data_IF_627608486021
#
_entry.id   IF_627608486021
#
_cell.length_a   1.000
_cell.length_b   1.000
_cell.length_c   1.000
_cell.angle_alpha   90.00
_cell.angle_beta   90.00
_cell.angle_gamma   90.00
#
_symmetry.space_group_name_H-M   'P 1'
#
loop_
_entity.id
_entity.type
_entity.pdbx_description
1 polymer ?
#
# COMPACT_ATOMS: atom_id res chain seq x y z
N UNK A 1 24.93 -23.25 13.98
CA UNK A 1 24.72 -21.37 14.83
C UNK A 1 22.94 -21.53 14.31
N UNK A 2 22.30 -21.19 15.42
CA UNK A 2 20.45 -20.70 14.60
C UNK A 2 21.17 -19.20 14.91
N UNK A 3 20.14 -18.41 14.24
CA UNK A 3 20.15 -17.23 13.51
C UNK A 3 19.24 -16.86 14.10
N UNK A 4 19.61 -15.76 15.39
CA UNK A 4 18.62 -15.41 16.17
C UNK A 4 17.64 -14.29 15.66
N UNK A 5 16.59 -14.68 15.03
CA UNK A 5 15.30 -13.96 14.40
C UNK A 5 14.74 -13.16 15.76
N UNK A 6 15.01 -11.83 15.53
CA UNK A 6 14.27 -10.72 16.19
C UNK A 6 12.67 -10.71 15.82
N UNK A 7 11.82 -11.34 16.13
CA UNK A 7 10.39 -11.69 16.05
C UNK A 7 10.00 -10.30 16.29
N UNK A 8 9.27 -9.63 15.60
CA UNK A 8 8.39 -8.38 15.96
C UNK A 8 7.34 -8.85 16.39
N UNK A 9 6.54 -9.34 15.51
CA UNK A 9 4.93 -9.66 16.04
C UNK A 9 4.74 -11.22 15.22
N UNK A 10 3.72 -11.76 15.57
CA UNK A 10 3.67 -13.27 15.05
C UNK A 10 1.85 -12.94 14.11
N UNK A 11 1.60 -11.68 14.19
CA UNK A 11 0.25 -10.86 13.55
C UNK A 11 0.11 -9.58 13.72
N UNK A 12 0.48 -9.21 12.95
CA UNK A 12 0.29 -7.04 13.15
C UNK A 12 -0.78 -6.96 12.67
N UNK A 13 -1.38 -7.91 11.62
CA UNK A 13 -3.26 -7.37 12.09
C UNK A 13 -4.35 -7.81 12.89
N UNK A 14 -3.71 -8.12 14.03
CA UNK A 14 -4.85 -8.40 15.04
C UNK A 14 -5.77 -9.78 14.33
N UNK A 15 -5.92 -10.66 13.06
CA UNK A 15 -7.16 -11.51 12.80
C UNK A 15 -7.73 -10.38 12.12
N UNK A 16 -7.18 -9.46 11.42
CA UNK A 16 -8.27 -8.47 10.80
C UNK A 16 -7.86 -8.95 8.65
N UNK A 17 -6.65 -9.38 9.01
CA UNK A 17 -6.63 -9.86 7.27
C UNK A 17 -7.39 -10.73 7.24
N UNK A 18 -8.21 -11.18 5.77
CA UNK A 18 -8.94 -12.57 5.69
C UNK A 18 -7.85 -13.98 5.15
N UNK A 19 -6.70 -13.29 4.49
CA UNK A 19 -5.53 -14.22 3.99
C UNK A 19 -4.93 -15.17 5.30
N UNK A 20 -4.83 -14.80 6.11
CA UNK A 20 -4.33 -15.16 7.51
C UNK A 20 -3.11 -14.39 8.38
N UNK A 21 -2.27 -14.26 9.71
CA UNK A 21 -1.81 -13.27 9.83
C UNK A 21 -0.66 -12.98 9.44
N UNK A 22 -0.62 -11.40 9.55
CA UNK A 22 0.51 -10.66 8.92
C UNK A 22 1.82 -11.09 10.00
N UNK A 23 3.18 -11.63 9.83
CA UNK A 23 3.96 -12.31 10.62
C UNK A 23 4.75 -10.59 10.14
N UNK A 24 5.43 -10.17 10.97
CA UNK A 24 6.77 -9.25 10.85
C UNK A 24 7.91 -9.86 12.13
N UNK A 25 8.97 -9.76 10.89
CA UNK A 25 10.20 -10.53 11.27
C UNK A 25 11.04 -9.26 10.83
N UNK A 26 12.39 -9.24 12.21
CA UNK A 26 14.05 -8.73 11.40
C UNK A 26 14.91 -9.50 11.87
N UNK A 27 15.49 -10.22 10.92
CA UNK A 27 16.43 -10.92 10.84
C UNK A 27 18.07 -9.99 10.99
N UNK A 28 18.25 -8.62 11.17
CA UNK A 28 18.81 -7.69 10.65
C UNK A 28 19.85 -7.53 11.91
N UNK A 29 19.06 -6.32 12.44
CA UNK A 29 18.91 -5.71 13.90
C UNK A 29 17.90 -5.54 14.98
N UNK A 30 18.16 -4.43 15.80
CA UNK A 30 17.20 -4.83 17.04
C UNK A 30 16.17 -3.51 16.25
N UNK A 31 15.96 -3.14 15.04
CA UNK A 31 14.92 -2.10 14.96
C UNK A 31 13.96 -2.77 15.02
N UNK A 32 12.81 -2.21 15.94
CA UNK A 32 11.46 -2.07 16.31
C UNK A 32 10.73 -1.47 15.30
N UNK A 33 9.39 -1.91 14.64
CA UNK A 33 8.42 -1.29 14.15
C UNK A 33 7.92 -0.47 15.01
N UNK A 34 7.52 0.78 14.31
CA UNK A 34 7.18 2.34 14.80
C UNK A 34 5.18 1.58 15.01
N UNK A 35 5.17 2.38 15.91
CA UNK A 35 3.58 1.87 16.38
C UNK A 35 2.53 2.49 15.27
N UNK A 36 1.42 1.90 14.96
CA UNK A 36 0.49 2.29 13.98
C UNK A 36 -1.05 1.20 14.00
N UNK A 37 -2.10 2.37 13.68
CA UNK A 37 -3.23 1.42 13.83
C UNK A 37 -3.67 0.63 13.06
N UNK A 38 -3.40 -0.66 12.74
CA UNK A 38 -3.68 -1.63 11.80
C UNK A 38 -5.17 -1.31 11.06
N UNK A 39 -5.85 -1.18 9.96
CA UNK A 39 -7.29 -1.32 9.49
C UNK A 39 -6.52 -2.31 8.52
N UNK A 40 -8.17 -2.96 7.73
CA UNK A 40 -7.53 -4.02 6.93
C UNK A 40 -7.92 -3.36 5.62
N UNK A 41 -8.70 -1.99 5.42
CA UNK A 41 -9.28 -1.77 4.43
C UNK A 41 -9.24 0.12 4.80
N UNK A 42 -9.60 0.55 3.70
CA UNK A 42 -9.74 2.01 3.92
C UNK A 42 -10.49 2.85 4.86
N UNK A 43 -10.48 3.55 5.58
CA UNK A 43 -11.86 4.03 6.73
C UNK A 43 -11.76 5.68 5.49
N UNK A 44 -13.52 6.00 5.23
CA UNK A 44 -13.95 7.16 4.73
C UNK A 44 -13.64 8.23 6.03
N UNK A 45 -13.20 9.68 6.03
CA UNK A 45 -13.06 10.29 7.10
C UNK A 45 -14.94 10.88 6.76
N UNK A 46 -15.02 11.26 8.01
CA UNK A 46 -16.45 11.87 8.53
C UNK A 46 -17.02 12.67 7.63
N UNK A 47 -18.19 12.40 6.74
CA UNK A 47 -18.92 13.32 5.64
C UNK A 47 -18.12 12.66 4.46
N UNK A 48 -17.86 12.05 3.96
CA UNK A 48 -17.45 11.89 3.53
C UNK A 48 -18.46 10.93 2.09
N UNK A 49 -19.09 11.30 1.04
CA UNK A 49 -19.52 10.52 0.26
C UNK A 49 -19.56 10.27 -0.69
N UNK A 50 -19.62 9.16 -1.65
CA UNK A 50 -19.69 8.51 -3.45
C UNK A 50 -20.58 8.87 -4.20
N UNK A 51 -20.66 9.28 -5.02
CA UNK A 51 -22.07 9.79 -5.86
C UNK A 51 -22.33 7.84 -6.26
N UNK A 52 -23.16 7.27 -6.59
CA UNK A 52 -23.32 5.65 -6.74
C UNK A 52 -22.65 5.45 -8.08
N UNK A 53 -21.89 4.62 -8.74
CA UNK A 53 -20.90 4.46 -9.73
C UNK A 53 -21.80 4.59 -11.35
N UNK A 54 -21.61 5.25 -11.75
CA UNK A 54 -21.99 5.63 -12.96
C UNK A 54 -21.55 4.64 -13.92
N UNK A 55 -22.33 4.21 -14.89
CA UNK A 55 -22.03 2.97 -15.96
C UNK A 55 -20.61 3.26 -16.86
N UNK A 56 -19.83 3.89 -15.89
CA UNK A 56 -18.56 4.20 -16.45
C UNK A 56 -17.78 2.78 -16.70
N UNK A 57 -17.40 2.05 -17.48
CA UNK A 57 -16.47 1.39 -17.54
C UNK A 57 -15.30 1.64 -17.20
N UNK A 58 -14.23 2.34 -17.04
CA UNK A 58 -13.36 2.66 -16.67
C UNK A 58 -12.94 2.44 -15.18
N UNK A 59 -14.02 2.35 -14.36
CA UNK A 59 -13.39 1.21 -12.95
C UNK A 59 -13.88 0.35 -12.55
N UNK A 60 -13.19 -0.93 -13.18
CA UNK A 60 -14.03 -2.04 -12.71
C UNK A 60 -14.59 -2.38 -11.21
N UNK A 61 -15.46 -3.29 -11.32
CA UNK A 61 -15.66 -3.58 -9.59
C UNK A 61 -15.54 -5.15 -9.14
N UNK A 62 -14.31 -4.97 -8.27
CA UNK A 62 -14.01 -5.91 -7.81
C UNK A 62 -14.49 -6.48 -6.21
N UNK A 63 -14.74 -8.23 -6.53
CA UNK A 63 -14.64 -8.46 -5.15
C UNK A 63 -13.29 -8.39 -4.19
N UNK A 64 -13.45 -8.20 -2.71
CA UNK A 64 -12.20 -8.26 -2.09
C UNK A 64 -11.08 -9.57 -2.19
N UNK A 65 -9.86 -9.28 -2.15
CA UNK A 65 -9.13 -10.34 -2.62
C UNK A 65 -9.11 -10.99 -1.59
N UNK A 66 -8.86 -12.31 -1.18
CA UNK A 66 -8.56 -13.03 0.04
C UNK A 66 -7.15 -13.71 -0.21
N UNK A 67 -5.86 -12.83 -0.86
CA UNK A 67 -4.42 -13.17 -1.02
C UNK A 67 -4.07 -13.47 0.43
N UNK A 68 -3.63 -14.34 0.86
CA UNK A 68 -2.83 -14.46 2.01
C UNK A 68 -1.17 -14.32 1.38
N UNK A 69 -0.88 -15.11 2.57
CA UNK A 69 0.54 -15.77 2.83
C UNK A 69 1.62 -14.09 2.70
N UNK A 70 1.37 -13.19 2.77
CA UNK A 70 2.25 -12.13 3.38
C UNK A 70 3.08 -12.04 4.12
N UNK A 71 4.24 -11.25 4.52
CA UNK A 71 4.94 -11.08 5.65
C UNK A 71 5.91 -9.55 5.60
N UNK A 72 5.87 -9.34 6.71
CA UNK A 72 6.62 -7.90 6.94
C UNK A 72 8.00 -8.15 7.05
N UNK A 73 9.10 -7.62 6.99
CA UNK A 73 10.35 -8.07 6.82
C UNK A 73 10.95 -6.76 7.04
N UNK A 74 12.26 -6.88 7.82
CA UNK A 74 13.18 -6.09 7.64
C UNK A 74 14.30 -6.05 6.36
N UNK A 75 14.40 -5.43 5.23
CA UNK A 75 14.68 -5.26 3.71
C UNK A 75 16.04 -5.18 3.59
N UNK A 76 16.64 -4.05 5.09
CA UNK A 76 17.69 -3.18 4.89
C UNK A 76 17.72 -2.03 5.80
N UNK A 77 18.93 -1.57 6.15
CA UNK A 77 18.66 -0.40 6.55
C UNK A 77 18.68 0.79 6.09
N UNK A 78 19.02 0.46 4.75
CA UNK A 78 18.29 1.83 3.64
C UNK A 78 16.94 1.41 3.35
N UNK A 79 16.24 0.46 3.33
CA UNK A 79 15.30 0.45 2.59
C UNK A 79 14.01 0.31 3.49
N UNK A 80 14.50 -0.28 5.26
CA UNK A 80 14.14 -0.48 6.12
C UNK A 80 12.88 -1.47 5.78
N UNK A 81 11.65 -1.34 6.14
CA UNK A 81 10.62 -2.32 6.30
C UNK A 81 10.49 -2.52 5.28
N UNK A 82 9.84 -3.79 4.87
CA UNK A 82 9.25 -4.15 3.19
C UNK A 82 8.10 -5.68 3.16
N UNK A 83 7.80 -5.49 2.23
CA UNK A 83 6.32 -6.74 2.41
C UNK A 83 6.94 -7.54 1.36
N UNK A 84 6.88 -8.96 2.05
CA UNK A 84 7.38 -9.84 0.93
C UNK A 84 6.04 -11.28 0.48
N UNK A 85 6.20 -11.71 -0.47
CA UNK A 85 5.58 -13.05 -0.29
C UNK A 85 6.08 -13.97 0.37
N UNK A 86 5.29 -14.96 0.66
CA UNK A 86 6.04 -16.51 1.51
C UNK A 86 5.58 -17.51 0.98
N UNK A 87 6.30 -18.72 1.08
CA UNK A 87 6.03 -19.79 0.52
C UNK A 87 4.28 -20.38 0.67
N UNK A 88 3.70 -19.91 1.45
CA UNK A 88 2.55 -20.68 1.26
C UNK A 88 1.61 -19.95 -0.50
N UNK A 89 2.69 -18.69 -0.80
CA UNK A 89 1.43 -18.35 -2.83
C UNK A 89 1.71 -19.42 -3.41
N UNK A 90 3.25 -19.95 -3.59
CA UNK A 90 4.12 -20.90 -4.66
C UNK A 90 4.30 -20.22 -5.31
N UNK A 91 3.25 -19.28 -5.89
CA UNK A 91 3.30 -17.83 -6.75
C UNK A 91 1.91 -16.96 -6.98
N UNK A 92 2.56 -15.60 -7.90
CA UNK A 92 1.55 -15.22 -7.72
C UNK A 92 1.12 -14.94 -9.48
N UNK A 93 0.30 -15.12 -9.72
CA UNK A 93 0.11 -14.67 -11.34
C UNK A 93 -0.16 -13.47 -11.88
N UNK A 94 -0.01 -12.82 -13.21
CA UNK A 94 0.32 -11.65 -13.39
C UNK A 94 -1.59 -11.22 -13.28
N UNK A 95 -1.57 -9.57 -13.49
CA UNK A 95 -3.21 -9.25 -12.89
C UNK A 95 -3.89 -9.46 -12.04
N UNK A 96 -2.86 -10.45 -10.88
CA UNK A 96 -3.58 -10.76 -9.54
C UNK A 96 -3.88 -9.56 -9.02
N UNK A 97 -5.16 -8.92 -8.65
CA UNK A 97 -5.32 -8.19 -7.44
C UNK A 97 -5.32 -8.65 -6.34
N UNK A 98 -3.82 -8.05 -5.40
CA UNK A 98 -3.72 -8.76 -4.30
C UNK A 98 -4.42 -8.04 -2.61
N UNK A 99 -4.36 -6.91 -2.89
CA UNK A 99 -4.77 -6.16 -1.53
C UNK A 99 -5.21 -4.75 -2.02
N UNK A 100 -6.19 -3.97 -1.26
CA UNK A 100 -5.71 -2.52 -1.27
C UNK A 100 -4.81 -2.06 -0.80
N UNK A 101 -4.54 -0.65 -0.72
CA UNK A 101 -3.85 0.45 -0.11
C UNK A 101 -4.78 0.78 0.95
N UNK A 102 -5.09 0.45 2.06
CA UNK A 102 -5.78 0.95 3.26
C UNK A 102 -4.99 1.72 4.05
N UNK A 103 -6.39 3.19 4.10
CA UNK A 103 -5.48 4.38 4.86
C UNK A 103 -7.16 5.51 5.50
N UNK A 104 -6.62 6.30 5.80
CA UNK A 104 -7.40 7.26 5.90
C UNK A 104 -8.12 8.10 4.66
N UNK A 105 -9.30 7.58 4.43
CA UNK A 105 -9.74 8.43 2.58
C UNK A 105 -9.99 9.68 2.90
N UNK A 106 -9.70 10.62 2.45
CA UNK A 106 -9.43 11.96 2.27
C UNK A 106 -10.32 12.52 0.62
N UNK A 107 -11.24 13.55 1.18
CA UNK A 107 -11.23 14.19 -0.35
C UNK A 107 -10.26 15.47 -0.45
N UNK A 108 -9.44 15.84 -1.65
CA UNK A 108 -8.07 16.54 -1.63
C UNK A 108 -8.56 17.86 -1.97
N UNK A 109 -8.69 18.38 -0.49
CA UNK A 109 -9.26 20.20 -0.54
C UNK A 109 -8.48 20.62 -0.92
N UNK A 110 -7.04 20.65 -1.35
CA UNK A 110 -6.07 21.21 -1.52
C UNK A 110 -5.23 21.73 0.05
N UNK A 111 -5.82 21.02 0.92
CA UNK A 111 -5.27 21.21 2.37
C UNK A 111 -3.99 20.73 2.46
N UNK A 112 -2.78 21.27 2.95
CA UNK A 112 -1.28 21.07 3.09
C UNK A 112 -1.26 19.53 3.73
N UNK A 113 -1.56 18.70 3.28
CA UNK A 113 -1.25 17.55 4.15
C UNK A 113 0.61 17.14 4.56
N UNK A 114 0.71 16.94 5.18
CA UNK A 114 2.18 16.46 5.93
C UNK A 114 2.53 15.71 5.13
N UNK A 115 3.78 15.80 4.07
CA UNK A 115 4.59 15.21 2.74
C UNK A 115 5.09 13.96 3.55
N UNK A 116 4.14 12.88 4.34
CA UNK A 116 4.88 11.67 4.58
C UNK A 116 5.06 10.85 3.53
N UNK A 117 5.93 9.73 3.74
CA UNK A 117 6.07 8.34 3.18
C UNK A 117 4.99 7.68 2.54
N UNK A 118 3.95 8.21 3.21
CA UNK A 118 2.66 6.96 3.12
C UNK A 118 1.28 7.12 2.97
N UNK A 119 1.82 8.22 1.50
CA UNK A 119 0.46 8.79 0.83
C UNK A 119 0.32 8.08 -0.48
N UNK A 120 -0.98 8.31 -0.68
CA UNK A 120 -1.22 7.87 -2.36
C UNK A 120 -2.13 8.86 -2.73
N UNK A 121 -2.58 9.58 -4.23
CA UNK A 121 -3.67 9.84 -4.49
C UNK A 121 -3.88 9.73 -5.54
N UNK A 122 -5.17 9.63 -5.80
CA UNK A 122 -6.05 9.31 -7.11
C UNK A 122 -7.49 10.01 -7.48
N UNK A 123 -7.35 10.17 -8.31
CA UNK A 123 -8.64 10.36 -9.16
C UNK A 123 -10.07 9.65 -9.35
N UNK A 124 -11.12 9.92 -8.85
CA UNK A 124 -12.24 9.28 -9.33
C UNK A 124 -13.55 10.52 -9.29
N UNK A 125 -14.60 9.88 -10.95
CA UNK A 125 -15.77 11.03 -10.66
C UNK A 125 -15.22 12.65 -10.87
N UNK A 126 -13.90 13.13 -11.11
CA UNK A 126 -13.60 14.08 -11.64
C UNK A 126 -13.25 14.64 -9.85
N UNK A 127 -13.10 14.16 -8.96
CA UNK A 127 -12.65 14.57 -7.29
C UNK A 127 -11.45 14.03 -7.53
N UNK A 128 -10.45 14.17 -6.52
CA UNK A 128 -9.57 14.10 -5.81
C UNK A 128 -9.68 13.54 -4.88
N UNK A 129 -8.71 12.48 -4.22
CA UNK A 129 -8.63 11.93 -3.42
C UNK A 129 -6.94 11.81 -2.62
N UNK A 130 -7.46 11.42 -1.56
CA UNK A 130 -5.85 11.14 -1.01
C UNK A 130 -6.02 10.04 0.02
N UNK A 131 -5.50 9.09 0.17
CA UNK A 131 -5.11 8.04 1.23
C UNK A 131 -3.84 8.22 1.77
N UNK A 132 -4.28 8.79 3.34
CA UNK A 132 -2.93 8.86 4.71
C UNK A 132 -2.88 7.12 5.20
N UNK A 133 -1.72 6.81 4.89
CA UNK A 133 -1.44 5.32 5.67
C UNK A 133 -0.64 5.64 7.06
N UNK A 134 -0.20 6.84 7.59
CA UNK A 134 0.84 7.16 8.77
C UNK A 134 0.63 6.64 10.27
N UNK A 135 -0.96 7.14 9.93
CA UNK A 135 -1.37 6.87 11.38
C UNK A 135 -2.00 5.36 11.45
N UNK A 136 -2.67 5.52 10.62
CA UNK A 136 -3.79 4.31 10.27
C UNK A 136 -3.92 3.29 8.66
N UNK A 137 -3.21 2.25 8.95
CA UNK A 137 -3.00 1.83 7.44
C UNK A 137 -3.00 0.09 7.80
N UNK A 138 -2.76 -0.71 6.36
CA UNK A 138 -2.37 -2.00 6.21
C UNK A 138 -1.31 -2.30 5.35
N UNK A 139 -0.96 -3.58 5.30
CA UNK A 139 0.10 -4.18 5.09
C UNK A 139 0.79 -3.35 3.38
N UNK A 140 -0.05 -2.53 2.86
CA UNK A 140 0.48 -2.03 1.67
C UNK A 140 1.44 -0.81 1.99
N UNK A 141 1.59 -0.22 3.16
CA UNK A 141 2.23 0.79 3.47
C UNK A 141 3.93 0.44 3.68
N UNK A 142 4.02 -1.18 3.73
CA UNK A 142 5.21 -1.73 3.37
C UNK A 142 5.52 -2.25 2.26
N UNK A 143 5.24 -1.70 1.10
CA UNK A 143 5.66 -2.15 0.01
C UNK A 143 6.32 -0.98 -0.78
N UNK A 144 7.36 -1.37 -0.84
CA UNK A 144 8.67 -0.51 -1.03
C UNK A 144 8.63 0.07 -2.78
N UNK A 145 9.49 1.52 -2.48
CA UNK A 145 9.72 1.61 -4.40
C UNK A 145 10.56 0.38 -5.29
N UNK A 146 10.22 0.25 -6.34
CA UNK A 146 11.47 -0.01 -7.22
C UNK A 146 11.22 0.49 -8.46
N UNK A 147 12.08 0.69 -9.33
CA UNK A 147 11.71 1.33 -10.69
C UNK A 147 12.05 0.30 -11.98
N UNK A 148 11.72 -0.96 -11.68
CA UNK A 148 11.30 -2.26 -11.76
C UNK A 148 10.01 -2.36 -11.31
N UNK A 149 9.13 -2.70 -11.07
CA UNK A 149 8.25 -2.88 -9.78
C UNK A 149 7.88 -4.41 -10.09
N UNK A 150 7.05 -4.81 -9.67
CA UNK A 150 6.43 -6.50 -9.74
C UNK A 150 5.28 -5.96 -9.33
N UNK A 151 5.08 -4.97 -8.96
CA UNK A 151 2.99 -4.57 -9.29
C UNK A 151 2.72 -3.36 -9.41
N UNK A 152 1.59 -2.95 -9.56
CA UNK A 152 0.98 -1.67 -9.90
C UNK A 152 -0.31 -1.30 -9.31
N UNK A 153 -0.46 -0.31 -9.35
CA UNK A 153 -1.96 -0.15 -8.40
C UNK A 153 -3.06 0.47 -9.83
N UNK A 154 -4.38 0.21 -9.26
CA UNK A 154 -5.71 0.05 -10.32
C UNK A 154 -6.48 0.96 -9.42
N UNK A 155 -7.46 1.77 -9.80
CA UNK A 155 -8.64 2.10 -9.19
C UNK A 155 -9.77 0.83 -9.74
N UNK A 156 -10.47 -0.08 -8.37
CA UNK A 156 -11.69 -0.83 -8.39
C UNK A 156 -12.41 -0.23 -7.29
N UNK A 157 -13.90 -0.56 -7.88
CA UNK A 157 -14.92 -0.07 -6.70
C UNK A 157 -15.04 -1.76 -5.80
N UNK A 158 -15.12 -1.32 -4.85
CA UNK A 158 -15.38 -2.72 -3.53
C UNK A 158 -16.50 -2.67 -2.96
N UNK A 159 -17.38 -3.29 -2.52
CA UNK A 159 -18.75 -3.27 -1.63
C UNK A 159 -17.93 -2.68 -0.60
N UNK A 160 -18.83 -1.46 -0.15
CA UNK A 160 -19.02 -0.17 1.22
C UNK A 160 -18.49 -1.85 2.84
N UNK A 161 -17.82 -1.64 3.25
CA UNK A 161 -17.88 -1.79 4.64
C UNK A 161 -18.66 -0.95 5.86
N UNK A 162 -18.46 -0.34 6.71
CA UNK A 162 -18.11 0.21 7.81
C UNK A 162 -17.06 0.92 8.40
N UNK A 163 -16.15 0.43 8.08
CA UNK A 163 -14.90 1.44 7.99
C UNK A 163 -14.64 2.05 7.32
N UNK A 164 -15.36 1.69 5.51
CA UNK A 164 -15.51 2.58 4.26
C UNK A 164 -16.38 3.70 4.19
N UNK A 165 -17.36 3.55 5.49
CA UNK A 165 -18.67 4.44 5.66
C UNK A 165 -18.57 5.39 6.40
N UNK A 166 -17.80 5.21 7.62
CA UNK A 166 -17.78 5.31 9.13
C UNK A 166 -19.01 5.04 9.84
N UNK A 167 -19.13 5.44 11.23
CA UNK A 167 -19.57 4.99 12.32
C UNK A 167 -21.47 6.28 12.09
N UNK A 168 -21.15 6.59 10.33
CA UNK A 168 -22.71 7.32 10.30
C UNK A 168 -24.05 6.56 10.25
N UNK A 169 -24.33 6.81 11.52
CA UNK A 169 -25.58 6.26 12.07
C UNK A 169 -26.52 6.80 10.71
N UNK A 170 -27.57 6.64 10.38
CA UNK A 170 -28.89 6.21 10.25
C UNK A 170 -28.76 7.22 8.66
N UNK A 171 -28.75 7.75 7.91
CA UNK A 171 -28.38 9.01 6.60
C UNK A 171 -27.40 8.88 5.99
N UNK A 172 -26.96 7.62 5.88
CA UNK A 172 -26.37 7.58 4.54
C UNK A 172 -26.96 6.63 3.65
N UNK A 173 -27.41 6.94 2.28
CA UNK A 173 -27.97 6.05 1.52
C UNK A 173 -27.09 5.58 0.99
N UNK A 174 -26.20 4.66 1.45
CA UNK A 174 -25.83 3.44 1.69
C UNK A 174 -26.23 2.32 1.50
N UNK A 175 -27.32 1.98 1.05
CA UNK A 175 -27.47 0.40 0.54
C UNK A 175 -26.77 -0.42 0.70
N UNK A 176 -26.75 -1.79 1.48
CA UNK A 176 -25.87 -2.75 1.75
C UNK A 176 -24.68 -3.16 0.17
N UNK A 177 -25.56 -2.99 -1.00
CA UNK A 177 -24.70 -2.86 -1.96
C UNK A 177 -24.09 -1.67 -2.68
N UNK A 178 -23.50 -0.36 -1.54
CA UNK A 178 -22.73 0.51 -2.17
C UNK A 178 -21.16 0.44 -2.44
N UNK A 179 -20.84 0.58 -3.21
CA UNK A 179 -19.62 0.48 -4.36
C UNK A 179 -19.01 1.82 -3.74
N UNK A 180 -17.96 1.42 -3.28
CA UNK A 180 -16.83 2.63 -3.27
C UNK A 180 -15.08 2.67 -4.13
N UNK A 181 -14.52 3.47 -4.05
CA UNK A 181 -13.68 3.51 -4.85
C UNK A 181 -12.38 2.93 -3.80
N UNK A 182 -11.35 1.96 -4.38
CA UNK A 182 -10.14 1.42 -3.55
C UNK A 182 -9.05 1.91 -4.76
N UNK A 183 -8.07 1.75 -4.18
CA UNK A 183 -6.90 1.84 -4.63
C UNK A 183 -6.02 0.25 -4.44
N UNK A 184 -6.45 -0.48 -5.23
CA UNK A 184 -6.00 -1.76 -5.19
C UNK A 184 -4.41 -1.97 -6.11
N UNK A 185 -3.31 -3.12 -5.51
CA UNK A 185 -2.52 -3.12 -5.71
C UNK A 185 -2.54 -4.99 -6.53
N UNK A 186 -2.19 -4.47 -7.74
CA UNK A 186 -2.42 -6.01 -8.33
C UNK A 186 -0.81 -6.53 -9.15
N UNK A 187 -0.58 -7.34 -8.88
CA UNK A 187 1.14 -8.28 -9.76
C UNK A 187 0.88 -7.45 -11.04
N UNK A 188 1.90 -7.06 -11.38
CA UNK A 188 2.25 -6.82 -12.85
C UNK A 188 2.89 -7.03 -13.79
N UNK A 189 3.20 -8.88 -12.73
CA UNK A 189 4.16 -9.81 -13.76
C UNK A 189 3.52 -10.91 -12.65
N UNK A 190 4.14 -12.20 -12.94
CA UNK A 190 4.23 -13.76 -12.16
C UNK A 190 5.38 -12.95 -11.12
N UNK A 191 5.02 -13.22 -9.55
CA UNK A 191 5.46 -13.19 -8.31
C UNK A 191 6.02 -14.16 -7.59
N UNK A 192 7.35 -15.22 -7.35
CA UNK A 192 7.50 -15.99 -6.95
C UNK A 192 7.63 -15.74 -5.64
N UNK A 193 7.02 -16.91 -4.87
CA UNK A 193 7.14 -16.97 -3.02
C UNK A 193 8.74 -16.38 -2.65
N UNK A 194 8.64 -15.75 -1.97
CA UNK A 194 9.80 -15.15 -0.98
C UNK A 194 10.07 -13.24 -1.66
N UNK A 195 9.50 -13.61 -2.87
CA UNK A 195 10.13 -12.23 -3.62
C UNK A 195 9.38 -11.07 -2.85
N UNK A 196 10.26 -9.95 -2.50
CA UNK A 196 9.44 -8.44 -2.27
C UNK A 196 8.53 -7.94 -3.18
N UNK A 197 7.55 -7.12 -2.78
CA UNK A 197 6.15 -6.41 -3.56
C UNK A 197 6.95 -4.93 -3.66
N UNK A 198 6.52 -4.79 -4.81
CA UNK A 198 7.27 -3.40 -4.74
C UNK A 198 6.35 -2.58 -5.80
N UNK A 199 6.67 -1.41 -5.60
CA UNK A 199 5.71 -0.45 -6.70
C UNK A 199 6.73 0.69 -6.94
N UNK A 200 6.06 1.15 -8.37
CA UNK A 200 6.76 2.24 -8.90
C UNK A 200 5.92 3.94 -8.49
N UNK A 201 6.81 4.55 -7.17
CA UNK A 201 6.02 5.50 -6.57
C UNK A 201 6.36 6.89 -7.07
N UNK A 202 6.23 6.62 -8.51
CA UNK A 202 5.81 7.97 -9.82
C UNK A 202 6.92 9.21 -9.30
N UNK A 203 7.27 9.65 -10.84
CA UNK A 203 7.86 10.97 -10.71
C UNK A 203 7.61 12.13 -9.88
N UNK A 204 6.22 12.35 -9.31
CA UNK A 204 6.14 13.48 -8.28
C UNK A 204 7.06 13.14 -7.43
N UNK A 205 6.24 11.93 -6.49
CA UNK A 205 7.13 11.25 -5.39
C UNK A 205 8.46 11.74 -5.13
N UNK A 206 8.99 10.99 -5.97
CA UNK A 206 11.11 11.23 -6.11
C UNK A 206 10.87 12.44 -6.03
N UNK A 207 10.74 13.83 -7.22
CA UNK A 207 10.86 15.00 -6.90
C UNK A 207 10.35 15.68 -6.17
N UNK A 208 9.40 15.28 -5.43
CA UNK A 208 9.09 16.43 -3.96
C UNK A 208 10.06 15.60 -2.98
N UNK A 209 10.64 14.52 -2.84
CA UNK A 209 11.53 13.87 -1.90
C UNK A 209 13.55 14.44 -1.87
N UNK A 210 13.25 14.30 -2.96
CA UNK A 210 14.76 14.86 -3.37
C UNK A 210 14.76 16.04 -3.12
N UNK A 211 13.94 16.76 -3.27
CA UNK A 211 13.72 18.06 -3.19
C UNK A 211 14.01 18.94 -1.65
N UNK A 212 13.88 18.10 -0.55
CA UNK A 212 13.56 18.42 0.88
C UNK A 212 14.44 17.05 1.63
N UNK A 213 14.72 16.27 0.76
CA UNK A 213 15.79 15.24 1.52
C UNK A 213 17.03 14.52 0.53
N UNK A 214 18.37 14.26 0.98
CA UNK A 214 19.12 13.80 0.24
C UNK A 214 18.55 12.37 -0.13
N UNK A 215 17.57 12.07 -0.24
CA UNK A 215 17.20 10.89 -0.21
C UNK A 215 17.26 10.21 -2.08
N UNK A 216 17.52 9.09 -1.97
CA UNK A 216 18.13 8.09 -3.52
C UNK A 216 17.40 6.31 -3.44
N UNK A 217 17.33 6.08 -4.37
CA UNK A 217 16.70 4.89 -4.82
C UNK A 217 17.31 3.84 -4.49
N UNK A 218 17.19 2.65 -3.44
CA UNK A 218 17.98 1.32 -3.33
C UNK A 218 17.31 0.15 -3.97
N UNK A 219 16.46 0.37 -4.60
CA UNK A 219 15.96 -0.60 -5.51
C UNK A 219 17.29 -1.72 -6.40
N UNK A 220 17.93 -1.78 -6.78
CA UNK A 220 18.90 -2.17 -6.96
C UNK A 220 19.07 -2.76 -8.50
N UNK A 221 17.80 -2.34 -9.04
CA UNK A 221 17.39 -2.29 -10.46
C UNK A 221 18.80 -1.85 -11.72
N UNK A 222 18.97 -2.42 -12.96
CA UNK A 222 19.97 -2.28 -13.46
C UNK A 222 19.49 -1.21 -14.31
N UNK A 223 17.97 -0.74 -13.97
CA UNK A 223 17.05 0.62 -14.96
C UNK A 223 16.49 1.38 -13.50
N UNK A 224 17.45 1.52 -12.74
CA UNK A 224 17.25 2.34 -11.21
C UNK A 224 17.33 3.74 -11.92
N UNK A 225 16.39 4.98 -11.65
CA UNK A 225 15.82 5.99 -12.34
C UNK A 225 16.57 7.09 -11.16
N UNK A 226 16.23 6.94 -10.03
CA UNK A 226 16.93 7.96 -8.84
C UNK A 226 18.27 7.29 -8.06
N UNK A 227 18.68 6.33 -8.55
CA UNK A 227 20.02 5.72 -7.98
C UNK A 227 21.06 7.49 -7.54
N UNK A 228 21.90 7.12 -6.62
CA UNK A 228 22.63 8.11 -6.36
C UNK A 228 23.86 8.22 -7.36
N UNK A 229 24.21 9.59 -8.15
CA UNK A 229 24.85 9.71 -8.82
C UNK A 229 26.51 9.72 -8.00
N UNK A 230 27.50 8.81 -8.28
CA UNK A 230 28.74 9.23 -8.36
C UNK A 230 29.00 10.41 -8.47
N UNK A 231 30.21 11.29 -7.23
CA UNK A 231 30.30 12.74 -8.08
C UNK A 231 31.53 12.19 -8.83
N UNK A 232 31.52 12.42 -10.34
CA UNK A 232 32.32 12.22 -10.66
C UNK A 232 31.97 12.41 -12.42
N UNK A 233 30.68 11.62 -12.70
CA UNK A 233 30.16 11.75 -14.06
C UNK A 233 29.11 13.09 -14.53
N UNK A 234 29.72 14.36 -14.35
CA UNK A 234 29.23 15.22 -15.19
C UNK A 234 29.67 15.57 -16.56
N UNK A 235 29.51 14.92 -17.71
CA UNK A 235 29.94 14.78 -18.98
C UNK A 235 29.52 15.96 -19.77
#
# INVERSE_FOLDING_TARGET
MAQKMFYVADDLASGKEAGGPLRAVNEWNFEQLAPFDYSASSEAAAGLTFAPPDNDAAVGRLARPKVGGFEVFYASPLKKWGLRTTMQNKHIDEDTPLFEYGGELLEDDDKPVAKDDYIFTFEYQNRHFLLDACRRGNLARFVNHSCMPNCYTQLALLQATTATTGDAGHDVPCGQDAMVPHLMICASRKILAGEELTLDYGGAWWDAKRASEDLHCNCNTVKCRYKKTPIGEAS
#
